data_IF_599711442022
#
_entry.id   IF_599711442022
#
_cell.length_a   1.000
_cell.length_b   1.000
_cell.length_c   1.000
_cell.angle_alpha   90.00
_cell.angle_beta   90.00
_cell.angle_gamma   90.00
#
_symmetry.space_group_name_H-M   'P 1'
#
loop_
_entity.id
_entity.type
_entity.pdbx_description
1 polymer ?
#
# COMPACT_ATOMS: atom_id res chain seq x y z
N UNK A 1 -18.57 -7.14 5.26
CA UNK A 1 -18.25 -7.15 3.55
C UNK A 1 -17.01 -6.07 3.20
N UNK A 2 -16.44 -4.97 3.73
CA UNK A 2 -15.81 -4.46 2.39
C UNK A 2 -14.38 -4.83 2.64
N UNK A 3 -13.90 -5.61 3.52
CA UNK A 3 -12.41 -6.35 3.54
C UNK A 3 -12.12 -7.27 2.31
N UNK A 4 -13.55 -8.24 2.11
CA UNK A 4 -13.53 -8.86 1.13
C UNK A 4 -13.21 -8.29 -0.54
N UNK A 5 -14.11 -7.28 -0.67
CA UNK A 5 -13.94 -6.33 -1.43
C UNK A 5 -12.65 -5.82 -2.07
N UNK A 6 -11.84 -5.84 -1.20
CA UNK A 6 -10.70 -4.62 -1.03
C UNK A 6 -9.52 -5.62 -1.63
N UNK A 7 -9.85 -6.85 -1.08
CA UNK A 7 -8.85 -8.35 -1.38
C UNK A 7 -8.99 -8.32 -2.82
N UNK A 8 -10.32 -8.15 -3.46
CA UNK A 8 -10.82 -8.64 -4.48
C UNK A 8 -9.96 -7.71 -5.17
N UNK A 9 -10.69 -6.66 -5.33
CA UNK A 9 -9.50 -5.46 -6.45
C UNK A 9 -8.89 -5.61 -6.34
N UNK A 10 -7.52 -5.81 -5.39
CA UNK A 10 -6.01 -5.72 -5.07
C UNK A 10 -5.69 -6.99 -6.24
N UNK A 11 -6.35 -8.09 -5.64
CA UNK A 11 -5.98 -9.45 -6.74
C UNK A 11 -6.32 -9.22 -8.35
N UNK A 12 -7.49 -8.86 -8.38
CA UNK A 12 -7.76 -8.35 -10.05
C UNK A 12 -7.10 -7.16 -10.11
N UNK A 13 -6.15 -6.07 -10.00
CA UNK A 13 -5.50 -5.30 -10.33
C UNK A 13 -3.95 -6.11 -10.36
N UNK A 14 -3.57 -6.61 -9.36
CA UNK A 14 -2.32 -7.71 -9.93
C UNK A 14 -2.10 -8.48 -11.03
N UNK A 15 -3.52 -9.19 -11.38
CA UNK A 15 -3.67 -10.28 -12.33
C UNK A 15 -3.82 -9.39 -13.45
N UNK A 16 -3.96 -8.00 -13.75
CA UNK A 16 -3.85 -7.36 -15.05
C UNK A 16 -2.59 -7.32 -15.42
N UNK A 17 -1.75 -6.20 -14.63
CA UNK A 17 0.08 -6.32 -14.25
C UNK A 17 0.36 -7.49 -14.54
N UNK A 18 0.27 -8.75 -13.75
CA UNK A 18 0.87 -9.79 -14.25
C UNK A 18 0.51 -10.59 -15.75
N UNK A 19 -0.89 -10.15 -16.06
CA UNK A 19 -0.87 -10.50 -17.82
C UNK A 19 -0.32 -9.69 -18.70
N UNK A 20 -0.24 -8.09 -18.64
CA UNK A 20 0.51 -7.15 -19.23
C UNK A 20 1.89 -7.88 -18.90
N UNK A 21 2.51 -7.94 -18.02
CA UNK A 21 3.72 -8.00 -18.04
C UNK A 21 4.59 -9.11 -18.99
N UNK A 22 3.87 -10.22 -18.84
CA UNK A 22 3.71 -11.33 -19.51
C UNK A 22 3.73 -11.48 -20.87
N UNK A 23 2.13 -10.97 -21.31
CA UNK A 23 2.12 -10.88 -22.98
C UNK A 23 3.07 -9.51 -23.21
N UNK A 24 3.45 -8.41 -22.75
CA UNK A 24 4.46 -7.22 -23.15
C UNK A 24 5.87 -7.91 -22.62
N UNK A 25 6.12 -9.25 -23.08
CA UNK A 25 7.87 -9.42 -22.13
C UNK A 25 8.77 -9.10 -23.81
N UNK A 26 8.07 -7.82 -23.84
CA UNK A 26 9.39 -7.39 -25.15
C UNK A 26 10.33 -6.73 -24.39
N UNK A 27 11.80 -7.24 -24.77
CA UNK A 27 13.07 -6.56 -24.52
C UNK A 27 12.78 -4.21 -24.28
N UNK A 28 13.01 -3.52 -23.38
CA UNK A 28 12.37 -2.49 -23.91
C UNK A 28 13.87 -1.51 -23.20
N UNK A 29 14.02 -0.52 -23.99
CA UNK A 29 15.45 0.03 -23.29
C UNK A 29 14.52 1.25 -22.83
N UNK A 30 14.75 1.77 -21.01
CA UNK A 30 14.59 2.54 -19.79
C UNK A 30 15.60 3.47 -20.05
N UNK A 31 16.00 4.57 -20.77
CA UNK A 31 16.25 5.83 -20.09
C UNK A 31 16.20 6.39 -18.54
N UNK A 32 16.99 6.76 -17.52
CA UNK A 32 16.50 7.05 -16.44
C UNK A 32 16.55 8.66 -16.27
N UNK A 33 16.17 9.43 -17.08
CA UNK A 33 16.51 10.64 -17.37
C UNK A 33 16.35 11.45 -15.99
N UNK A 34 17.27 12.45 -15.32
CA UNK A 34 18.53 12.91 -16.00
C UNK A 34 19.31 11.70 -15.92
N UNK A 35 19.43 11.16 -15.53
CA UNK A 35 21.02 10.28 -15.56
C UNK A 35 21.06 9.58 -16.76
N UNK A 36 22.39 9.41 -16.93
CA UNK A 36 22.99 8.11 -18.42
C UNK A 36 22.85 7.22 -18.35
N UNK A 37 21.42 6.76 -17.42
CA UNK A 37 21.64 5.11 -17.15
C UNK A 37 20.36 4.47 -18.10
N UNK A 38 21.23 3.42 -19.02
CA UNK A 38 20.14 2.86 -20.20
C UNK A 38 19.90 1.29 -19.22
N UNK A 39 19.07 0.85 -19.37
CA UNK A 39 18.31 -0.59 -18.66
C UNK A 39 17.78 -0.81 -20.04
N UNK A 40 18.23 -2.05 -20.32
CA UNK A 40 17.61 -2.91 -21.48
C UNK A 40 16.97 -4.40 -20.42
N UNK A 41 15.57 -3.60 -19.99
CA UNK A 41 14.78 -5.04 -19.01
C UNK A 41 13.77 -5.50 -19.44
N UNK A 42 13.41 -6.17 -19.46
CA UNK A 42 11.75 -6.59 -19.90
C UNK A 42 10.44 -5.96 -19.10
N UNK A 43 10.08 -5.58 -20.31
CA UNK A 43 8.80 -4.21 -19.41
C UNK A 43 8.31 -5.14 -18.58
N UNK A 44 8.17 -6.42 -18.36
CA UNK A 44 7.40 -7.30 -17.25
C UNK A 44 7.77 -6.57 -15.87
N UNK A 45 9.64 -6.92 -15.71
CA UNK A 45 10.08 -6.47 -14.67
C UNK A 45 10.08 -5.53 -14.09
N UNK A 46 9.58 -4.20 -15.13
CA UNK A 46 9.54 -2.87 -14.69
C UNK A 46 8.46 -2.74 -14.02
N UNK A 47 6.93 -3.38 -14.49
CA UNK A 47 5.85 -2.86 -14.14
C UNK A 47 6.21 -3.43 -12.82
N UNK A 48 6.37 -5.09 -12.58
CA UNK A 48 6.03 -5.71 -11.44
C UNK A 48 6.76 -5.02 -10.41
N UNK A 49 8.08 -4.75 -10.37
CA UNK A 49 9.16 -3.54 -9.90
C UNK A 49 8.75 -2.51 -9.11
N UNK A 50 7.95 -1.67 -10.30
CA UNK A 50 7.07 -0.60 -9.52
C UNK A 50 5.51 -0.66 -8.68
N UNK A 51 5.26 -1.94 -8.99
CA UNK A 51 3.73 -2.24 -8.20
C UNK A 51 4.70 -2.52 -6.77
N UNK A 52 5.50 -3.52 -6.82
CA UNK A 52 5.92 -3.62 -5.70
C UNK A 52 6.67 -2.86 -5.14
N UNK A 53 7.53 -1.97 -5.40
CA UNK A 53 7.93 -0.51 -5.16
C UNK A 53 6.67 -0.03 -3.99
N UNK A 54 6.04 0.39 -5.18
CA UNK A 54 4.02 1.16 -4.70
C UNK A 54 3.41 0.34 -3.35
N UNK A 55 3.88 -0.57 -3.57
CA UNK A 55 2.76 -1.51 -2.62
C UNK A 55 3.54 -1.76 -1.40
N UNK A 56 5.05 -2.26 -1.43
CA UNK A 56 5.67 -1.57 -0.10
C UNK A 56 5.63 -0.21 0.70
N UNK A 57 5.59 0.90 -0.18
CA UNK A 57 5.77 1.85 0.37
C UNK A 57 4.36 2.36 0.65
N UNK A 58 3.16 1.48 0.12
CA UNK A 58 1.99 2.26 0.66
C UNK A 58 1.43 1.46 1.90
N UNK A 59 2.14 -0.14 2.04
CA UNK A 59 1.95 -1.30 3.01
C UNK A 59 2.37 -0.62 4.47
N UNK A 60 3.77 -0.07 4.12
CA UNK A 60 4.78 0.51 5.37
C UNK A 60 4.00 2.05 6.05
N UNK A 61 4.15 2.93 4.80
CA UNK A 61 2.86 3.87 5.35
C UNK A 61 1.69 3.58 6.28
N UNK A 62 0.85 2.34 5.41
CA UNK A 62 -0.52 2.14 6.35
C UNK A 62 0.37 1.61 7.72
N UNK A 63 1.89 0.74 8.26
CA UNK A 63 1.92 0.13 9.09
C UNK A 63 2.50 1.10 10.36
N UNK A 64 3.07 2.17 9.79
CA UNK A 64 3.41 3.62 10.80
C UNK A 64 2.37 4.12 10.85
N UNK A 65 1.05 4.34 10.19
CA UNK A 65 0.11 4.52 10.77
C UNK A 65 -0.86 4.16 12.12
N UNK A 66 -1.02 2.68 11.47
CA UNK A 66 -1.38 1.96 12.28
C UNK A 66 -0.69 2.08 14.12
N UNK A 67 0.56 1.52 13.57
CA UNK A 67 1.64 1.97 14.68
C UNK A 67 1.21 3.27 15.54
N UNK A 68 1.45 4.35 14.93
CA UNK A 68 1.48 5.87 15.66
C UNK A 68 -0.05 6.09 16.24
N UNK A 69 -1.11 5.52 16.12
CA UNK A 69 -2.68 5.66 16.64
C UNK A 69 -2.69 4.65 17.66
N UNK A 70 -1.69 3.15 18.07
CA UNK A 70 -1.54 2.66 19.01
C UNK A 70 -0.76 2.83 20.12
N UNK A 71 0.37 4.20 20.36
CA UNK A 71 1.05 4.42 20.97
C UNK A 71 0.31 5.96 21.15
N UNK A 72 -0.44 6.68 20.27
CA UNK A 72 -1.10 8.57 20.43
C UNK A 72 -2.53 7.83 21.01
N UNK A 73 -2.95 6.75 21.96
CA UNK A 73 -3.84 6.98 23.17
C UNK A 73 -3.80 7.55 23.92
N UNK A 74 -3.64 8.87 24.04
CA UNK A 74 -4.29 9.27 25.12
C UNK A 74 -5.41 8.58 26.04
N UNK A 75 -4.71 8.60 27.54
CA UNK A 75 -5.93 7.16 28.72
C UNK A 75 -7.17 8.09 28.80
N UNK A 76 -7.95 8.42 27.37
CA UNK A 76 -9.47 9.28 27.70
C UNK A 76 -10.34 8.21 28.00
N UNK A 77 -10.23 7.33 28.53
CA UNK A 77 -11.54 6.58 28.78
C UNK A 77 -12.13 6.12 30.49
N UNK A 78 -11.59 7.04 30.79
CA UNK A 78 -11.45 7.00 32.80
C UNK A 78 -12.07 8.54 32.84
N UNK A 79 -12.97 8.86 32.70
CA UNK A 79 -13.46 10.26 33.34
C UNK A 79 -15.20 10.20 32.76
N UNK A 80 -15.52 8.86 32.18
CA UNK A 80 -17.46 9.16 31.71
C UNK A 80 -17.99 8.42 32.94
N UNK A 81 -17.14 7.73 33.81
CA UNK A 81 -17.79 6.32 34.78
C UNK A 81 -18.08 7.10 36.11
N UNK A 82 -17.29 8.06 36.29
CA UNK A 82 -17.95 8.87 37.58
C UNK A 82 -18.59 9.90 38.10
N UNK A 83 -19.26 10.50 37.07
CA UNK A 83 -20.22 11.20 36.93
C UNK A 83 -21.49 10.48 37.96
N UNK A 84 -22.13 10.49 39.28
CA UNK A 84 -22.35 10.51 39.97
C UNK A 84 -23.61 10.82 39.71
N UNK A 85 -24.66 10.05 39.14
CA UNK A 85 -25.73 10.11 39.02
C UNK A 85 -27.24 10.52 40.44
N UNK A 86 -26.33 10.99 41.35
CA UNK A 86 -27.27 11.43 42.68
C UNK A 86 -27.17 12.38 43.10
N UNK A 87 -27.27 13.45 41.57
CA UNK A 87 -27.43 15.18 42.46
C UNK A 87 -28.80 15.75 41.81
N UNK A 88 -29.82 15.23 42.49
CA UNK A 88 -31.55 16.39 42.16
C UNK A 88 -31.74 16.27 43.23
#
# INVERSE_FOLDING_TARGET
MFKALKIILSVFIALIVTVFAVKNSRVVAIDLWPLPLQFKLTLSLVLIGTFTVGALAGGLLVWISQISKRFLKPAEKESRHTLPQDLN
#
